data_IF_704817704313
#
_entry.id   IF_704817704313
#
_cell.length_a   1.000
_cell.length_b   1.000
_cell.length_c   1.000
_cell.angle_alpha   90.00
_cell.angle_beta   90.00
_cell.angle_gamma   90.00
#
_symmetry.space_group_name_H-M   'P 1'
#
loop_
_entity.id
_entity.type
_entity.pdbx_description
1 polymer ?
#
# COMPACT_ATOMS: atom_id res chain seq x y z
N UNK A 1 4.21 -11.94 -18.53
CA UNK A 1 4.27 -13.31 -17.67
C UNK A 1 5.05 -14.58 -18.56
N UNK A 2 4.83 -14.75 -19.59
CA UNK A 2 5.28 -15.53 -20.23
C UNK A 2 7.35 -15.64 -20.27
N UNK A 3 7.60 -14.18 -20.60
CA UNK A 3 9.05 -13.49 -20.82
C UNK A 3 9.46 -13.80 -19.36
N UNK A 4 8.92 -13.75 -18.18
CA UNK A 4 10.07 -13.69 -17.43
C UNK A 4 9.60 -15.76 -16.97
N UNK A 5 8.95 -16.50 -16.76
CA UNK A 5 8.80 -17.66 -16.85
C UNK A 5 10.27 -18.24 -17.64
N UNK A 6 10.29 -18.00 -19.16
CA UNK A 6 11.23 -17.73 -19.98
C UNK A 6 12.64 -18.48 -19.34
N UNK A 7 12.96 -17.58 -18.41
CA UNK A 7 14.52 -17.37 -17.50
C UNK A 7 14.24 -18.27 -17.28
N UNK A 8 13.71 -19.23 -16.61
CA UNK A 8 13.29 -19.96 -15.35
C UNK A 8 13.56 -21.31 -16.21
N UNK A 9 12.41 -21.35 -17.42
CA UNK A 9 12.06 -23.01 -18.07
C UNK A 9 11.34 -22.40 -18.98
N UNK A 10 10.48 -23.80 -19.40
CA UNK A 10 9.60 -23.31 -20.65
C UNK A 10 8.16 -22.57 -20.13
N UNK A 11 7.90 -21.53 -20.71
CA UNK A 11 6.56 -20.77 -20.54
C UNK A 11 5.68 -21.25 -20.18
N UNK A 12 5.37 -23.17 -20.50
CA UNK A 12 4.25 -23.36 -19.75
C UNK A 12 4.60 -23.75 -17.86
N UNK A 13 5.52 -23.18 -17.38
CA UNK A 13 5.27 -23.28 -15.96
C UNK A 13 4.74 -22.17 -15.49
N UNK A 14 3.80 -21.07 -16.50
CA UNK A 14 2.90 -20.04 -15.83
C UNK A 14 1.51 -20.73 -15.48
N UNK A 15 1.74 -20.75 -13.77
CA UNK A 15 0.34 -21.17 -13.52
C UNK A 15 -1.07 -20.56 -13.34
N UNK A 16 -2.39 -21.09 -13.36
CA UNK A 16 -3.21 -20.26 -13.09
C UNK A 16 -3.49 -19.82 -11.58
N UNK A 17 -4.15 -18.99 -11.36
CA UNK A 17 -4.83 -18.77 -9.99
C UNK A 17 -6.21 -19.42 -9.77
N UNK A 18 -6.82 -19.94 -10.68
CA UNK A 18 -7.80 -20.68 -10.41
C UNK A 18 -7.23 -21.85 -9.67
N UNK A 19 -6.92 -22.07 -8.47
CA UNK A 19 -6.29 -22.88 -7.55
C UNK A 19 -6.64 -22.96 -5.83
N UNK A 20 -7.19 -24.05 -5.34
CA UNK A 20 -7.00 -24.21 -4.19
C UNK A 20 -6.08 -23.59 -3.14
N UNK A 21 -5.99 -23.51 -1.99
CA UNK A 21 -5.07 -22.86 -0.84
C UNK A 21 -3.96 -23.79 -1.26
N UNK A 22 -4.22 -25.37 -0.69
CA UNK A 22 -3.02 -26.67 -0.77
C UNK A 22 -2.72 -26.77 -2.10
N UNK A 23 -3.55 -26.87 -3.12
CA UNK A 23 -2.58 -26.69 -4.46
C UNK A 23 -1.69 -25.74 -4.40
N UNK A 24 -2.34 -24.29 -4.33
CA UNK A 24 -1.17 -23.25 -3.91
C UNK A 24 -0.09 -23.62 -3.26
N UNK A 25 -0.36 -23.97 -1.78
CA UNK A 25 1.48 -24.66 -1.44
C UNK A 25 2.10 -25.20 -1.14
N UNK A 26 1.07 -26.29 -2.19
CA UNK A 26 2.34 -27.42 -2.80
C UNK A 26 3.31 -27.04 -4.17
N UNK A 27 2.24 -25.74 -5.20
CA UNK A 27 3.15 -24.96 -6.42
C UNK A 27 4.46 -24.20 -5.90
N UNK A 28 3.80 -23.56 -4.51
CA UNK A 28 4.90 -22.51 -4.26
C UNK A 28 6.25 -23.51 -3.42
N UNK A 29 5.96 -23.99 -2.74
CA UNK A 29 6.67 -25.29 -2.11
C UNK A 29 7.72 -25.73 -3.70
N UNK A 30 7.42 -25.76 -4.73
CA UNK A 30 8.02 -26.54 -5.84
C UNK A 30 8.89 -25.27 -6.51
N UNK A 31 8.28 -24.10 -6.19
CA UNK A 31 8.85 -23.25 -7.21
C UNK A 31 10.26 -21.96 -5.45
N UNK A 32 10.16 -22.94 -4.52
CA UNK A 32 11.14 -22.49 -3.74
C UNK A 32 12.69 -21.86 -4.56
N UNK A 33 12.95 -20.75 -4.00
CA UNK A 33 14.17 -20.39 -4.76
C UNK A 33 14.43 -19.68 -5.98
N UNK A 34 12.87 -19.93 -6.64
CA UNK A 34 12.50 -19.20 -7.95
C UNK A 34 11.44 -18.48 -8.03
N UNK A 35 10.99 -18.26 -9.81
CA UNK A 35 10.19 -17.21 -9.34
C UNK A 35 8.87 -18.32 -9.66
N UNK A 36 7.81 -18.09 -9.02
CA UNK A 36 6.37 -18.79 -9.31
C UNK A 36 5.75 -17.44 -10.20
N UNK A 37 5.17 -17.73 -11.31
CA UNK A 37 4.38 -16.88 -12.08
C UNK A 37 2.76 -17.54 -12.11
N UNK A 38 1.63 -16.82 -11.64
CA UNK A 38 0.45 -16.86 -11.94
C UNK A 38 -0.43 -16.23 -12.10
N UNK A 39 -1.24 -16.16 -13.31
CA UNK A 39 -2.27 -15.81 -14.61
C UNK A 39 -3.42 -15.93 -13.67
N UNK A 40 -3.75 -14.30 -14.14
CA UNK A 40 -5.05 -14.07 -13.79
C UNK A 40 -5.87 -14.18 -12.78
N UNK A 41 -5.31 -13.78 -11.53
CA UNK A 41 -6.01 -13.72 -10.02
C UNK A 41 -7.29 -13.78 -9.70
N UNK A 42 -8.28 -12.80 -11.16
CA UNK A 42 -9.62 -12.78 -10.59
C UNK A 42 -10.49 -14.17 -10.97
N UNK A 43 -9.19 -15.28 -10.94
CA UNK A 43 -9.63 -16.75 -11.00
C UNK A 43 -9.95 -17.17 -9.83
N UNK A 44 -9.37 -16.49 -8.63
CA UNK A 44 -9.08 -17.03 -7.03
C UNK A 44 -10.19 -16.53 -6.53
N UNK A 45 -10.43 -17.50 -5.60
CA UNK A 45 -12.33 -17.24 -4.52
C UNK A 45 -11.74 -15.55 -4.00
N UNK A 46 -12.53 -14.87 -4.18
CA UNK A 46 -12.51 -13.88 -3.23
C UNK A 46 -12.29 -14.03 -1.80
N UNK A 47 -13.02 -14.72 -1.09
CA UNK A 47 -12.65 -15.37 0.41
C UNK A 47 -10.91 -15.56 0.39
N UNK A 48 -10.42 -16.34 -0.71
CA UNK A 48 -9.47 -17.00 -0.01
C UNK A 48 -8.64 -15.75 -0.09
N UNK A 49 -8.43 -14.92 -1.17
CA UNK A 49 -7.61 -14.51 -1.97
C UNK A 49 -6.17 -13.87 -1.33
N UNK A 50 -7.05 -13.10 -0.13
CA UNK A 50 -5.97 -12.12 0.79
C UNK A 50 -5.44 -12.98 1.71
N UNK A 51 -5.95 -14.39 2.16
CA UNK A 51 -4.83 -15.13 2.88
C UNK A 51 -3.56 -16.25 2.00
N UNK A 52 -4.14 -16.06 0.78
CA UNK A 52 -3.58 -17.03 -0.01
C UNK A 52 -2.10 -15.92 -0.46
N UNK A 53 -2.41 -14.55 -1.07
CA UNK A 53 -1.32 -13.74 -0.66
C UNK A 53 -0.03 -14.14 0.55
N UNK A 54 -0.90 -13.62 1.67
CA UNK A 54 -0.14 -13.71 2.72
C UNK A 54 0.31 -15.11 2.91
N UNK A 55 0.00 -15.93 2.74
CA UNK A 55 0.57 -17.63 2.79
C UNK A 55 1.44 -17.51 1.57
N UNK A 56 1.57 -17.10 0.29
CA UNK A 56 2.59 -16.89 -0.37
C UNK A 56 4.21 -16.04 -0.41
N UNK A 57 3.52 -14.81 0.53
CA UNK A 57 4.53 -13.69 0.76
C UNK A 57 5.31 -13.79 1.92
N UNK A 58 4.60 -14.77 2.90
CA UNK A 58 5.31 -15.73 4.39
C UNK A 58 6.19 -16.81 3.85
N UNK A 59 6.20 -17.55 3.28
CA UNK A 59 7.45 -18.59 2.42
C UNK A 59 6.66 -19.79 3.18
N UNK A 60 5.50 -20.02 4.03
CA UNK A 60 5.18 -21.28 4.62
C UNK A 60 3.59 -21.91 4.66
N UNK A 61 3.41 -22.87 4.50
CA UNK A 61 2.21 -23.62 4.53
C UNK A 61 1.23 -23.84 5.52
N UNK A 62 0.21 -24.16 5.79
CA UNK A 62 -0.72 -24.24 6.69
C UNK A 62 -0.31 -25.36 7.65
N UNK A 63 -0.02 -25.30 8.90
CA UNK A 63 0.17 -26.22 10.32
C UNK A 63 -1.09 -26.88 10.32
N UNK A 64 -0.93 -28.66 10.55
CA UNK A 64 -2.10 -29.48 10.44
C UNK A 64 -1.72 -30.53 11.64
N UNK A 65 -2.35 -30.67 12.81
CA UNK A 65 -2.55 -31.54 13.54
C UNK A 65 -2.77 -33.14 13.24
N UNK A 66 -2.69 -34.06 13.14
CA UNK A 66 -3.51 -35.50 13.14
C UNK A 66 -4.38 -35.88 14.06
N UNK A 67 -5.10 -36.55 13.71
CA UNK A 67 -6.37 -37.48 14.93
C UNK A 67 -5.31 -37.26 16.08
N UNK A 68 -4.56 -37.25 16.41
CA UNK A 68 -3.89 -37.25 17.86
C UNK A 68 -3.40 -35.92 18.40
N UNK A 69 -3.88 -34.83 17.86
CA UNK A 69 -3.43 -33.90 18.70
C UNK A 69 -1.57 -33.04 18.43
N UNK A 70 -0.98 -34.39 17.79
CA UNK A 70 0.33 -34.40 17.54
C UNK A 70 0.56 -33.74 16.12
N UNK A 71 1.67 -32.67 16.33
CA UNK A 71 2.22 -31.68 14.96
C UNK A 71 1.85 -33.02 13.31
N UNK A 72 1.25 -32.67 12.52
CA UNK A 72 0.77 -33.77 11.78
C UNK A 72 2.26 -33.79 10.82
N UNK A 73 2.05 -33.66 9.32
CA UNK A 73 3.58 -33.92 8.21
C UNK A 73 3.81 -32.34 8.46
N UNK A 74 5.49 -32.39 8.54
CA UNK A 74 5.65 -31.14 8.29
C UNK A 74 5.21 -30.41 6.97
N UNK A 75 5.29 -28.91 7.90
CA UNK A 75 4.65 -27.23 7.19
C UNK A 75 5.99 -27.52 5.92
N UNK A 76 5.60 -27.36 4.58
CA UNK A 76 5.67 -26.93 3.41
C UNK A 76 6.16 -25.23 3.56
N UNK A 77 8.05 -25.25 3.18
CA UNK A 77 8.39 -24.04 3.64
C UNK A 77 8.82 -23.74 1.89
N UNK A 78 8.94 -22.55 1.52
CA UNK A 78 9.50 -21.58 0.66
C UNK A 78 10.19 -20.27 0.61
N UNK A 79 11.08 -20.29 -0.04
CA UNK A 79 11.69 -18.49 -0.33
C UNK A 79 11.37 -18.43 -2.22
N UNK A 80 10.34 -17.36 -2.13
CA UNK A 80 9.88 -17.17 -3.66
C UNK A 80 9.54 -15.57 -3.83
N UNK A 81 9.81 -15.02 -4.90
CA UNK A 81 8.83 -13.91 -5.72
C UNK A 81 7.87 -14.28 -6.33
N UNK A 82 6.79 -14.07 -6.61
CA UNK A 82 5.47 -14.51 -7.34
C UNK A 82 5.25 -12.99 -8.16
N UNK A 83 4.76 -13.18 -9.59
CA UNK A 83 4.31 -12.64 -10.43
C UNK A 83 3.31 -12.77 -10.70
N UNK A 84 1.71 -11.92 -10.60
CA UNK A 84 0.73 -12.08 -11.14
C UNK A 84 0.22 -11.21 -12.27
N UNK A 85 -1.02 -11.55 -12.63
CA UNK A 85 -1.61 -10.61 -13.46
C UNK A 85 -2.78 -10.36 -13.04
N UNK A 86 -3.78 -9.49 -13.84
CA UNK A 86 -5.31 -9.46 -13.33
C UNK A 86 -6.01 -7.89 -13.56
N UNK A 87 -7.20 -7.96 -13.66
CA UNK A 87 -7.22 -6.67 -14.24
C UNK A 87 -8.20 -6.00 -13.06
N UNK A 88 -8.30 -6.42 -11.71
CA UNK A 88 -8.45 -6.10 -10.35
C UNK A 88 -7.70 -6.18 -9.08
N UNK A 89 -7.42 -5.05 -8.89
CA UNK A 89 -6.55 -4.81 -7.76
C UNK A 89 -7.02 -6.04 -6.12
N UNK A 90 -5.89 -6.57 -5.68
CA UNK A 90 -6.15 -7.16 -4.48
C UNK A 90 -7.17 -6.96 -3.35
N UNK A 91 -7.34 -5.53 -3.11
CA UNK A 91 -8.19 -4.77 -2.66
C UNK A 91 -9.65 -4.83 -3.53
N UNK A 92 -9.79 -4.35 -4.71
CA UNK A 92 -10.82 -4.91 -4.97
C UNK A 92 -11.52 -6.40 -5.34
N UNK A 93 -10.51 -7.07 -5.34
CA UNK A 93 -11.26 -8.28 -5.67
C UNK A 93 -11.68 -9.23 -4.03
N UNK A 94 -10.91 -8.27 -3.07
CA UNK A 94 -11.58 -9.14 -1.37
C UNK A 94 -12.46 -8.19 -1.57
N UNK A 95 -12.92 -6.92 -1.76
CA UNK A 95 -14.07 -6.30 -1.52
C UNK A 95 -15.18 -7.11 -1.82
N UNK A 96 -15.60 -7.89 -3.31
CA UNK A 96 -15.97 -8.56 -3.72
C UNK A 96 -17.12 -10.05 -2.31
N UNK A 97 -15.98 -10.36 -1.22
CA UNK A 97 -16.34 -10.92 -0.54
C UNK A 97 -16.47 -10.36 1.06
N UNK A 98 -16.69 -8.60 0.69
CA UNK A 98 -16.83 -8.27 1.85
C UNK A 98 -15.60 -8.02 2.79
N UNK A 99 -14.12 -8.30 2.54
CA UNK A 99 -13.27 -8.27 3.08
C UNK A 99 -12.32 -7.13 2.52
N UNK A 100 -11.81 -6.68 3.72
CA UNK A 100 -10.62 -5.31 3.61
C UNK A 100 -9.25 -5.67 3.28
N UNK A 101 -8.83 -4.65 2.61
CA UNK A 101 -6.90 -5.27 2.34
C UNK A 101 -7.10 -4.42 3.59
N UNK A 102 -5.84 -5.77 4.28
CA UNK A 102 -4.89 -5.28 5.11
C UNK A 102 -3.39 -4.84 4.37
N UNK A 103 -2.58 -3.69 5.28
CA UNK A 103 -1.50 -3.15 5.01
C UNK A 103 -0.34 -4.21 4.81
N UNK A 104 -0.41 -5.17 5.57
CA UNK A 104 0.67 -6.64 5.71
C UNK A 104 0.25 -7.23 4.38
N UNK A 105 -1.20 -7.32 3.51
CA UNK A 105 -1.30 -7.98 2.55
C UNK A 105 -0.65 -7.10 1.30
N UNK A 106 -1.29 -5.44 1.40
CA UNK A 106 -0.57 -5.30 0.23
C UNK A 106 0.60 -4.62 0.10
N UNK A 107 1.95 -5.02 1.10
CA UNK A 107 3.08 -5.03 1.26
C UNK A 107 4.11 -6.33 0.50
N UNK A 108 2.96 -7.46 0.42
CA UNK A 108 3.04 -8.72 -0.18
C UNK A 108 3.03 -8.63 -1.61
N UNK A 109 2.31 -7.81 -2.11
CA UNK A 109 1.84 -8.02 -3.40
C UNK A 109 1.60 -6.53 -3.80
N UNK A 110 2.61 -5.93 -4.41
CA UNK A 110 2.74 -4.98 -5.10
C UNK A 110 2.19 -4.72 -6.32
N UNK A 111 0.89 -3.91 -6.69
CA UNK A 111 0.29 -3.70 -7.60
C UNK A 111 0.61 -2.60 -8.57
N UNK A 112 0.88 -3.21 -10.00
CA UNK A 112 2.11 -2.13 -10.79
C UNK A 112 1.17 -1.52 -11.75
N UNK A 113 0.74 -0.68 -12.34
CA UNK A 113 -0.55 -0.46 -13.41
C UNK A 113 0.80 -1.21 -14.41
N UNK A 114 0.03 -1.43 -15.46
CA UNK A 114 0.63 -2.17 -16.64
C UNK A 114 0.50 -1.61 -17.78
N UNK A 115 -0.29 -0.15 -17.93
CA UNK A 115 0.61 0.51 -18.95
C UNK A 115 1.59 1.42 -18.94
N UNK A 116 2.29 1.71 -19.71
CA UNK A 116 3.56 2.47 -19.83
C UNK A 116 2.48 3.82 -20.21
N UNK A 117 1.82 3.88 -19.76
CA UNK A 117 1.33 5.60 -20.41
C UNK A 117 1.75 6.35 -21.57
N UNK A 118 2.29 5.45 -22.72
CA UNK A 118 2.78 5.92 -23.86
C UNK A 118 1.45 5.46 -25.35
N UNK A 119 0.66 5.28 -24.69
CA UNK A 119 -0.59 4.54 -25.83
C UNK A 119 -0.17 3.47 -26.36
N UNK A 120 0.84 2.76 -25.99
CA UNK A 120 1.39 1.65 -26.62
C UNK A 120 1.20 0.00 -25.66
N UNK A 121 0.14 0.22 -24.66
CA UNK A 121 -0.42 -0.52 -23.75
C UNK A 121 1.02 -0.63 -22.51
N UNK A 122 1.13 -2.53 -22.44
CA UNK A 122 2.44 -2.03 -21.36
C UNK A 122 3.71 -1.76 -22.41
N UNK A 123 4.06 -1.39 -23.38
CA UNK A 123 5.10 -1.39 -24.12
C UNK A 123 5.95 0.12 -23.80
N UNK A 124 6.93 0.36 -23.74
CA UNK A 124 7.73 1.75 -23.68
C UNK A 124 8.04 2.54 -25.41
N UNK A 125 8.65 1.12 -26.17
CA UNK A 125 8.64 1.18 -27.28
C UNK A 125 8.77 -0.48 -27.63
N UNK A 126 8.55 0.30 -28.82
CA UNK A 126 8.09 -0.79 -30.05
C UNK A 126 9.37 -1.95 -30.82
N UNK A 127 10.60 -1.17 -30.82
CA UNK A 127 11.56 -1.71 -31.13
C UNK A 127 11.87 -2.20 -32.53
N UNK A 128 11.49 -1.43 -33.40
CA UNK A 128 11.39 -1.62 -34.71
C UNK A 128 9.88 -2.79 -35.27
N UNK A 129 8.74 -3.29 -34.27
CA UNK A 129 7.75 -3.90 -34.79
C UNK A 129 6.60 -2.77 -34.82
N UNK A 130 5.90 -3.31 -35.87
CA UNK A 130 4.93 -2.33 -36.00
C UNK A 130 3.52 -1.77 -35.31
N UNK A 131 3.32 -2.64 -34.23
CA UNK A 131 2.12 -2.29 -33.14
C UNK A 131 2.91 -3.03 -31.59
N UNK A 132 2.21 -2.74 -30.99
CA UNK A 132 2.03 -3.35 -29.52
C UNK A 132 2.13 -4.99 -29.90
N UNK A 133 0.92 -5.45 -30.40
CA UNK A 133 0.15 -6.80 -30.56
C UNK A 133 1.63 -7.62 -31.37
N UNK A 134 2.03 -6.79 -32.73
CA UNK A 134 3.50 -7.66 -33.03
C UNK A 134 4.21 -7.96 -32.05
N UNK A 135 4.44 -7.39 -31.12
CA UNK A 135 6.28 -7.13 -30.21
C UNK A 135 5.64 -8.04 -29.35
N UNK A 136 4.19 -8.42 -28.83
CA UNK A 136 3.79 -9.37 -28.03
C UNK A 136 3.78 -10.75 -28.80
N UNK A 137 3.45 -10.68 -29.94
CA UNK A 137 3.72 -11.97 -30.15
C UNK A 137 4.80 -12.49 -30.55
N UNK A 138 5.49 -11.93 -31.41
CA UNK A 138 7.35 -12.02 -31.67
C UNK A 138 7.79 -12.53 -30.28
N UNK A 139 7.49 -11.95 -29.35
CA UNK A 139 8.30 -12.44 -27.95
C UNK A 139 7.62 -13.66 -27.37
N UNK A 140 6.43 -14.11 -27.55
CA UNK A 140 5.19 -15.30 -26.98
C UNK A 140 6.63 -16.55 -27.95
N UNK A 141 6.37 -15.87 -29.65
CA UNK A 141 6.90 -17.03 -30.20
C UNK A 141 8.45 -17.38 -29.57
N UNK A 142 8.96 -15.87 -29.98
CA UNK A 142 10.52 -16.71 -29.26
C UNK A 142 10.62 -17.39 -27.80
N UNK A 143 9.99 -17.06 -26.91
CA UNK A 143 9.78 -17.58 -25.60
C UNK A 143 9.83 -19.15 -25.65
N UNK A 144 8.80 -19.50 -26.27
CA UNK A 144 8.71 -20.71 -26.99
C UNK A 144 9.21 -21.78 -27.49
N UNK A 145 10.19 -21.34 -28.26
CA UNK A 145 11.89 -21.89 -29.03
C UNK A 145 12.80 -21.99 -27.76
N UNK A 146 12.63 -20.53 -27.09
CA UNK A 146 14.18 -20.34 -26.47
C UNK A 146 13.63 -20.23 -24.69
N UNK A 147 14.14 -20.93 -23.85
CA UNK A 147 14.30 -20.56 -22.97
C UNK A 147 15.35 -21.40 -21.27
N UNK A 148 15.12 -21.06 -20.48
CA UNK A 148 15.97 -21.36 -19.34
C UNK A 148 17.45 -21.18 -19.47
N UNK A 149 17.91 -20.65 -20.19
CA UNK A 149 19.50 -20.34 -20.15
C UNK A 149 19.37 -19.60 -19.63
N UNK A 150 19.15 -18.04 -19.75
CA UNK A 150 19.56 -17.58 -18.78
C UNK A 150 19.76 -17.52 -17.23
N UNK A 151 18.90 -18.44 -16.57
CA UNK A 151 18.64 -18.81 -15.42
C UNK A 151 20.36 -19.88 -14.94
N UNK A 152 20.36 -20.36 -15.84
CA UNK A 152 21.67 -20.93 -15.77
C UNK A 152 23.01 -20.38 -15.44
N UNK A 153 23.13 -19.95 -16.68
CA UNK A 153 24.24 -18.99 -16.66
C UNK A 153 24.33 -17.90 -15.48
N UNK A 154 23.55 -17.89 -14.84
CA UNK A 154 23.53 -16.68 -13.97
C UNK A 154 23.93 -17.34 -12.43
N UNK A 155 22.85 -18.71 -12.62
CA UNK A 155 23.61 -19.68 -11.17
C UNK A 155 25.17 -20.24 -10.97
N UNK A 156 25.73 -20.28 -12.64
CA UNK A 156 27.05 -21.01 -12.88
C UNK A 156 28.47 -19.80 -12.26
N UNK A 157 27.63 -18.45 -12.41
CA UNK A 157 28.28 -16.99 -11.93
C UNK A 157 27.87 -16.93 -10.77
N UNK A 158 27.06 -17.47 -9.97
CA UNK A 158 26.64 -17.09 -8.45
C UNK A 158 27.47 -18.16 -7.45
N UNK A 159 27.89 -19.22 -8.35
CA UNK A 159 27.94 -20.40 -6.91
C UNK A 159 29.92 -20.54 -7.63
N UNK A 160 29.88 -19.77 -8.43
CA UNK A 160 31.91 -19.29 -8.79
C UNK A 160 32.61 -19.77 -7.45
N UNK A 161 33.43 -20.40 -7.24
CA UNK A 161 34.27 -20.90 -5.93
C UNK A 161 34.68 -19.07 -5.57
N UNK A 162 34.73 -18.90 -3.80
CA UNK A 162 34.91 -17.66 -3.46
C UNK A 162 34.50 -16.79 -3.93
N UNK A 163 33.41 -16.22 -4.81
CA UNK A 163 32.66 -15.40 -5.13
C UNK A 163 31.48 -15.00 -4.45
N UNK A 164 30.85 -15.72 -3.60
CA UNK A 164 29.88 -15.32 -2.90
C UNK A 164 29.93 -14.15 -1.63
N UNK A 165 30.78 -14.35 -1.49
CA UNK A 165 30.63 -12.95 -0.42
C UNK A 165 30.61 -11.74 -0.64
N UNK A 166 31.45 -11.22 -2.20
CA UNK A 166 31.70 -10.28 -3.35
C UNK A 166 30.18 -10.15 -3.43
N UNK A 167 29.49 -11.41 -4.27
CA UNK A 167 28.33 -11.20 -4.43
C UNK A 167 27.22 -10.41 -3.30
N UNK A 168 26.97 -11.55 -2.12
CA UNK A 168 26.28 -10.59 -1.33
C UNK A 168 26.44 -9.38 -1.27
N UNK A 169 27.73 -8.60 -0.95
CA UNK A 169 28.20 -7.24 -0.78
C UNK A 169 27.64 -6.33 -1.84
N UNK A 170 27.91 -6.89 -3.04
CA UNK A 170 27.39 -5.77 -3.60
C UNK A 170 25.65 -5.64 -3.86
N UNK A 171 24.53 -6.80 -3.84
CA UNK A 171 23.43 -7.21 -3.86
C UNK A 171 22.73 -6.14 -2.68
N UNK A 172 23.70 -5.92 -1.52
CA UNK A 172 23.56 -5.52 -0.36
C UNK A 172 23.65 -4.17 -1.02
N UNK A 173 24.80 -3.55 -0.98
CA UNK A 173 24.41 -2.11 -1.73
C UNK A 173 24.15 -1.35 -2.45
N UNK A 174 23.55 -2.05 -3.33
CA UNK A 174 22.90 -2.04 -4.47
C UNK A 174 21.67 -1.24 -4.40
N UNK A 175 21.09 -2.61 -3.80
CA UNK A 175 19.66 -2.55 -2.72
C UNK A 175 19.58 -1.25 -2.10
N UNK A 176 20.39 -0.86 -0.76
CA UNK A 176 20.60 0.37 0.17
C UNK A 176 20.49 1.60 -0.74
N UNK A 177 21.51 1.52 -2.08
CA UNK A 177 21.27 2.72 -2.46
C UNK A 177 20.29 2.86 -3.62
N UNK A 178 19.86 1.91 -3.81
CA UNK A 178 18.21 1.90 -4.74
C UNK A 178 17.36 2.50 -3.95
N UNK A 179 17.10 2.19 -2.64
CA UNK A 179 16.28 2.56 -1.90
C UNK A 179 16.55 4.09 -1.70
N UNK A 180 17.82 4.67 -0.49
CA UNK A 180 17.96 5.52 -0.59
C UNK A 180 18.09 6.75 -1.41
N UNK A 181 18.11 6.53 -2.97
CA UNK A 181 17.89 7.53 -3.85
C UNK A 181 16.10 7.32 -4.31
N UNK A 182 15.73 6.61 -4.45
CA UNK A 182 14.60 6.61 -4.76
C UNK A 182 13.55 6.99 -3.92
N UNK A 183 13.25 7.00 -2.42
CA UNK A 183 12.68 7.36 -1.70
C UNK A 183 13.15 8.26 -0.86
N UNK A 184 12.20 9.29 -0.39
CA UNK A 184 12.42 10.60 0.95
C UNK A 184 12.77 9.64 2.39
N UNK A 185 13.49 10.51 2.87
CA UNK A 185 13.77 10.07 4.48
C UNK A 185 12.15 9.90 5.46
N UNK A 186 11.32 10.61 4.95
CA UNK A 186 10.16 10.23 5.55
C UNK A 186 9.11 9.42 5.05
N UNK A 187 10.05 8.19 4.10
CA UNK A 187 8.67 7.31 3.29
C UNK A 187 8.50 5.94 4.95
N UNK A 188 7.19 5.76 4.50
CA UNK A 188 6.49 4.69 5.70
C UNK A 188 7.61 3.75 5.17
N UNK A 189 7.39 2.61 6.19
CA UNK A 189 8.22 1.29 6.45
C UNK A 189 7.50 0.74 5.35
N UNK A 190 6.06 0.70 4.63
CA UNK A 190 5.70 0.17 3.83
C UNK A 190 6.13 0.37 2.40
N UNK A 191 6.68 1.48 2.47
CA UNK A 191 7.01 2.29 0.76
C UNK A 191 8.58 1.63 0.84
N UNK A 192 9.16 1.68 2.11
CA UNK A 192 10.69 1.30 2.30
C UNK A 192 10.80 -0.51 1.66
N UNK A 193 9.91 -1.27 2.28
CA UNK A 193 9.75 -2.46 1.71
C UNK A 193 9.75 -2.79 0.13
N UNK A 194 8.54 -1.97 -0.32
CA UNK A 194 8.38 -1.83 -1.85
C UNK A 194 9.45 -1.91 -2.51
N UNK A 195 10.22 -0.42 -2.31
CA UNK A 195 11.20 -0.28 -2.87
C UNK A 195 12.75 -1.07 -2.48
N UNK A 196 12.79 -1.85 -1.43
CA UNK A 196 13.71 -2.98 -1.24
C UNK A 196 13.63 -3.95 -1.90
N UNK A 197 11.97 -4.61 -2.86
CA UNK A 197 11.63 -5.17 -3.60
C UNK A 197 12.21 -4.77 -4.91
N UNK A 198 11.95 -3.60 -5.21
CA UNK A 198 11.94 -3.31 -6.71
C UNK A 198 13.57 -3.41 -6.81
N UNK A 199 14.33 -2.36 -5.64
CA UNK A 199 15.47 -2.45 -5.89
C UNK A 199 16.79 -4.27 -6.04
N UNK A 200 15.98 -5.36 -5.15
CA UNK A 200 16.95 -6.59 -5.22
C UNK A 200 16.83 -7.11 -6.60
N UNK A 201 15.17 -6.74 -7.48
CA UNK A 201 15.03 -6.63 -8.89
C UNK A 201 15.88 -6.27 -10.08
N UNK A 202 16.17 -4.70 -9.50
CA UNK A 202 17.07 -3.83 -10.16
C UNK A 202 18.64 -4.84 -10.19
N UNK A 203 19.25 -4.43 -8.85
CA UNK A 203 20.54 -5.15 -8.54
C UNK A 203 20.83 -6.86 -9.01
N UNK A 204 19.50 -7.48 -9.24
CA UNK A 204 19.62 -8.63 -9.96
C UNK A 204 20.09 -8.58 -11.48
N UNK A 205 18.87 -7.28 -12.37
CA UNK A 205 19.56 -7.22 -13.35
C UNK A 205 20.88 -6.40 -13.52
N UNK A 206 21.43 -5.44 -12.59
CA UNK A 206 22.40 -5.29 -13.12
C UNK A 206 23.71 -5.80 -12.97
N UNK A 207 23.63 -6.66 -12.29
CA UNK A 207 24.42 -7.92 -11.70
C UNK A 207 24.61 -9.18 -13.02
N UNK A 208 22.92 -9.41 -13.86
CA UNK A 208 22.90 -10.05 -14.99
C UNK A 208 23.21 -9.36 -16.21
N UNK A 209 23.38 -8.16 -16.34
CA UNK A 209 23.97 -7.14 -17.13
C UNK A 209 25.68 -7.08 -16.99
N UNK A 210 26.37 -7.22 -16.19
CA UNK A 210 27.56 -7.13 -15.93
C UNK A 210 28.17 -8.51 -16.42
N UNK A 211 27.59 -9.89 -15.63
CA UNK A 211 27.97 -11.36 -16.32
C UNK A 211 27.54 -11.31 -18.05
N UNK A 212 27.05 -10.60 -18.69
CA UNK A 212 26.92 -10.57 -20.06
C UNK A 212 25.80 -10.91 -20.71
N UNK A 213 24.60 -11.70 -19.26
CA UNK A 213 23.64 -12.03 -20.26
C UNK A 213 22.17 -11.37 -20.25
N UNK A 214 22.12 -10.57 -19.87
CA UNK A 214 20.81 -9.55 -20.66
C UNK A 214 20.94 -8.65 -21.86
N UNK A 215 22.58 -8.50 -22.01
CA UNK A 215 22.81 -7.10 -23.28
C UNK A 215 22.30 -6.31 -22.98
N UNK A 216 21.34 -5.75 -22.02
CA UNK A 216 21.01 -4.24 -21.57
C UNK A 216 22.64 -3.59 -21.95
N UNK A 217 21.73 -2.23 -21.40
CA UNK A 217 22.93 -1.10 -21.28
C UNK A 217 22.87 -1.06 -19.45
N UNK A 218 23.88 -0.05 -19.10
CA UNK A 218 24.43 -0.21 -17.69
C UNK A 218 23.10 0.47 -17.28
N UNK A 219 22.75 0.22 -15.88
CA UNK A 219 21.69 1.12 -15.40
C UNK A 219 20.67 0.52 -15.76
N UNK A 220 19.90 0.34 -16.69
CA UNK A 220 18.89 -0.27 -17.55
C UNK A 220 18.21 -1.06 -16.98
N UNK A 221 18.36 -1.93 -15.90
CA UNK A 221 17.69 -2.41 -14.53
C UNK A 221 17.05 -1.35 -13.98
N UNK A 222 18.18 -0.72 -13.16
CA UNK A 222 17.64 0.49 -12.36
C UNK A 222 16.57 1.21 -12.58
N UNK A 223 16.55 1.60 -13.85
CA UNK A 223 15.68 2.94 -14.04
C UNK A 223 14.39 2.28 -14.72
N UNK A 224 14.55 0.83 -15.01
CA UNK A 224 13.24 0.18 -15.48
C UNK A 224 12.34 -0.19 -13.89
N UNK A 225 12.88 -0.57 -12.68
CA UNK A 225 12.53 -0.95 -11.40
C UNK A 225 11.97 0.61 -10.28
N UNK A 226 12.77 1.35 -11.14
CA UNK A 226 12.58 2.75 -10.42
C UNK A 226 11.33 3.16 -11.12
N UNK A 227 10.68 3.21 -12.30
CA UNK A 227 9.76 3.63 -12.98
C UNK A 227 8.53 2.57 -12.64
N UNK A 228 9.32 1.24 -12.50
CA UNK A 228 7.77 0.43 -11.95
C UNK A 228 7.77 1.01 -10.24
N UNK A 229 8.63 1.34 -9.76
CA UNK A 229 8.01 1.48 -8.07
C UNK A 229 7.82 3.05 -8.15
N UNK A 230 7.72 4.15 -9.40
CA UNK A 230 7.22 5.35 -8.98
C UNK A 230 5.95 5.28 -9.64
N UNK A 231 5.69 4.00 -10.90
CA UNK A 231 4.24 3.98 -10.96
C UNK A 231 2.99 3.51 -9.77
N UNK A 232 4.23 2.33 -9.11
CA UNK A 232 3.15 1.70 -7.66
C UNK A 232 3.31 3.01 -6.45
N UNK A 233 4.34 4.32 -6.32
CA UNK A 233 3.86 4.64 -5.40
C UNK A 233 2.52 6.00 -6.02
N UNK A 234 2.86 5.96 -7.50
CA UNK A 234 1.54 7.06 -7.89
C UNK A 234 0.54 6.68 -7.26
N UNK A 235 0.29 4.92 -7.98
CA UNK A 235 -1.47 4.55 -7.49
C UNK A 235 -1.30 4.63 -5.96
N UNK A 236 -0.46 4.09 -5.16
CA UNK A 236 -0.56 3.99 -4.13
C UNK A 236 -0.33 5.72 -3.36
N UNK A 237 -1.01 6.81 -4.26
CA UNK A 237 -1.00 8.04 -3.25
C UNK A 237 0.77 8.80 -2.23
N UNK A 238 1.43 7.95 -3.10
CA UNK A 238 3.00 8.33 -2.28
C UNK A 238 3.89 7.71 -1.33
N UNK A 239 4.45 7.86 -1.26
CA UNK A 239 5.58 7.58 -0.30
C UNK A 239 5.63 7.02 1.39
N UNK A 240 4.17 8.51 1.52
CA UNK A 240 3.95 8.46 3.20
C UNK A 240 3.01 7.19 3.70
N UNK A 241 2.60 7.26 4.87
CA UNK A 241 1.85 6.53 5.54
C UNK A 241 0.43 6.31 5.04
N UNK A 242 -0.19 5.37 4.65
CA UNK A 242 -1.59 5.67 3.50
C UNK A 242 -2.30 5.69 5.05
N UNK A 243 -2.29 4.55 5.98
CA UNK A 243 -2.72 4.96 7.36
C UNK A 243 -3.37 6.79 7.64
N UNK A 244 -2.35 7.37 7.90
CA UNK A 244 -2.31 8.58 8.16
C UNK A 244 -3.69 9.45 6.96
N UNK A 245 -3.28 9.42 5.94
CA UNK A 245 -3.96 9.97 4.93
C UNK A 245 -5.35 9.48 5.16
N UNK A 246 -5.31 8.47 4.90
CA UNK A 246 -7.37 8.02 4.83
C UNK A 246 -8.17 8.30 6.49
N UNK A 247 -7.26 8.79 7.92
CA UNK A 247 -7.99 9.31 8.88
C UNK A 247 -8.48 10.75 8.41
N UNK A 248 -7.07 11.31 7.84
CA UNK A 248 -8.02 12.67 7.44
C UNK A 248 -8.90 12.57 6.65
N UNK A 249 -8.55 12.10 5.90
CA UNK A 249 -10.10 11.87 4.62
C UNK A 249 -11.37 11.27 4.84
N UNK A 250 -11.03 10.25 6.08
CA UNK A 250 -12.15 9.80 6.88
C UNK A 250 -13.09 10.81 7.65
N UNK A 251 -12.25 12.22 8.54
CA UNK A 251 -12.71 12.85 9.03
C UNK A 251 -13.03 13.92 8.53
N UNK A 252 -12.40 14.16 7.59
CA UNK A 252 -13.10 15.67 6.65
C UNK A 252 -14.34 14.90 6.00
N UNK A 253 -14.65 13.35 5.25
CA UNK A 253 -15.82 12.69 4.80
C UNK A 253 -16.88 13.36 5.71
N UNK A 254 -16.85 12.96 7.03
CA UNK A 254 -17.69 13.69 8.14
C UNK A 254 -18.12 14.65 8.61
N UNK A 255 -17.18 15.25 8.35
CA UNK A 255 -17.46 16.93 8.40
C UNK A 255 -18.05 17.50 7.36
N UNK A 256 -17.59 16.81 6.07
CA UNK A 256 -18.60 17.71 4.61
C UNK A 256 -20.16 16.96 4.80
N UNK A 257 -20.13 15.87 5.21
CA UNK A 257 -21.87 15.26 5.12
C UNK A 257 -22.43 15.69 6.60
N UNK A 258 -21.98 15.66 7.87
CA UNK A 258 -22.83 15.56 8.94
C UNK A 258 -22.62 17.26 9.39
N UNK A 259 -21.19 17.83 9.54
CA UNK A 259 -20.93 18.93 10.40
C UNK A 259 -21.95 19.95 10.20
N UNK A 260 -22.47 20.67 9.60
CA UNK A 260 -24.20 20.65 9.88
C UNK A 260 -25.10 20.31 11.07
N UNK A 261 -25.49 19.48 10.96
CA UNK A 261 -26.97 18.14 10.62
C UNK A 261 -26.69 17.13 12.32
N UNK A 262 -25.37 16.94 12.76
CA UNK A 262 -25.02 16.36 13.92
C UNK A 262 -24.37 16.58 15.27
N UNK A 263 -23.88 18.38 14.54
CA UNK A 263 -23.22 18.86 15.67
C UNK A 263 -24.47 20.08 15.92
N UNK A 264 -24.35 19.73 17.73
CA UNK A 264 -25.65 21.02 18.27
C UNK A 264 -24.70 21.87 18.10
N UNK A 265 -25.01 23.11 17.74
CA UNK A 265 -24.93 24.88 17.50
C UNK A 265 -24.37 25.39 19.09
N UNK A 266 -23.39 26.21 19.63
CA UNK A 266 -22.67 26.10 20.35
C UNK A 266 -22.34 27.61 20.83
N UNK A 267 -23.60 28.62 20.37
CA UNK A 267 -24.00 30.07 20.33
C UNK A 267 -22.93 31.30 21.37
N UNK A 268 -23.38 30.62 22.52
CA UNK A 268 -22.74 31.32 24.11
C UNK A 268 -21.92 31.42 24.40
N UNK A 269 -21.38 32.47 25.18
CA UNK A 269 -20.63 32.37 25.54
C UNK A 269 -20.49 31.18 27.14
N UNK A 270 -21.83 31.26 27.23
CA UNK A 270 -22.24 30.54 28.58
C UNK A 270 -22.47 29.06 27.45
N UNK A 271 -22.50 27.88 28.50
CA UNK A 271 -22.60 26.62 27.92
C UNK A 271 -24.07 26.09 27.82
N UNK A 272 -24.59 26.99 27.45
CA UNK A 272 -26.22 26.69 27.38
C UNK A 272 -26.35 26.06 26.05
N UNK A 273 -27.64 24.88 26.00
CA UNK A 273 -28.61 24.53 24.41
C UNK A 273 -29.46 26.00 24.30
N UNK A 274 -29.34 25.74 23.14
CA UNK A 274 -30.04 27.08 22.72
C UNK A 274 -31.27 26.29 22.11
N UNK A 275 -32.85 26.81 23.25
CA UNK A 275 -33.77 26.27 23.43
C UNK A 275 -34.87 26.22 21.94
N UNK A 276 -34.38 27.62 21.40
CA UNK A 276 -35.28 28.19 19.98
C UNK A 276 -34.19 27.29 18.81
N UNK A 277 -33.09 26.69 18.80
CA UNK A 277 -32.66 25.86 18.14
C UNK A 277 -33.32 24.79 17.39
N UNK A 278 -33.12 24.38 16.35
CA UNK A 278 -33.73 23.11 15.69
C UNK A 278 -32.54 21.64 16.68
N UNK A 279 -33.54 21.18 16.93
CA UNK A 279 -32.92 19.76 17.55
C UNK A 279 -32.06 18.99 16.84
N UNK A 280 -30.51 18.48 17.41
CA UNK A 280 -29.52 17.57 16.77
C UNK A 280 -30.29 16.36 16.57
N UNK A 281 -30.65 15.41 15.23
CA UNK A 281 -30.84 13.76 15.48
C UNK A 281 -29.33 13.49 15.28
N UNK A 282 -29.55 12.33 16.25
CA UNK A 282 -28.21 11.36 16.18
C UNK A 282 -26.67 11.58 16.11
N UNK A 283 -26.99 12.98 17.60
CA UNK A 283 -25.93 13.74 17.66
C UNK A 283 -24.36 13.41 18.06
N UNK A 284 -23.64 13.36 16.90
CA UNK A 284 -22.05 12.92 17.03
C UNK A 284 -21.19 14.02 18.00
N UNK A 285 -21.71 15.51 18.25
CA UNK A 285 -20.63 16.30 18.95
C UNK A 285 -21.07 18.02 19.51
N UNK A 286 -20.41 18.67 19.56
CA UNK A 286 -21.09 20.09 19.49
C UNK A 286 -19.94 21.03 18.25
N UNK A 287 -20.43 22.28 18.04
CA UNK A 287 -19.94 22.93 17.26
C UNK A 287 -20.04 24.31 18.07
N UNK A 288 -18.82 25.30 17.99
CA UNK A 288 -18.82 26.35 17.78
C UNK A 288 -18.44 27.26 16.64
N UNK A 289 -18.76 28.54 16.93
CA UNK A 289 -18.72 29.17 15.20
C UNK A 289 -18.49 30.51 15.74
N UNK A 290 -16.89 31.30 15.14
CA UNK A 290 -16.52 32.11 15.56
C UNK A 290 -16.83 32.82 14.76
N UNK A 291 -17.16 34.35 14.38
CA UNK A 291 -17.18 35.15 13.37
C UNK A 291 -15.97 36.21 13.56
N UNK A 292 -14.97 36.19 12.64
CA UNK A 292 -13.72 37.15 12.28
C UNK A 292 -13.94 38.41 11.60
N UNK A 293 -13.24 39.90 11.48
CA UNK A 293 -13.48 40.68 11.14
C UNK A 293 -14.98 41.60 11.17
N UNK A 294 -14.56 42.67 10.32
CA UNK A 294 -15.75 43.30 9.98
C UNK A 294 -16.46 43.89 8.63
N UNK A 295 -17.61 43.96 8.22
CA UNK A 295 -17.96 44.33 6.49
C UNK A 295 -17.94 43.00 5.48
N UNK A 296 -17.31 43.48 4.62
CA UNK A 296 -17.08 42.40 3.38
C UNK A 296 -15.59 41.41 3.66
N UNK A 297 -14.70 42.33 4.99
CA UNK A 297 -13.75 40.88 5.39
C UNK A 297 -14.22 40.02 6.49
N UNK A 298 -15.94 39.61 6.76
CA UNK A 298 -16.41 38.72 7.21
C UNK A 298 -15.67 37.55 7.06
N UNK A 299 -15.12 36.53 8.36
CA UNK A 299 -14.99 35.22 7.54
C UNK A 299 -15.13 34.33 9.32
N UNK A 300 -15.87 32.99 8.92
CA UNK A 300 -16.05 32.27 10.37
C UNK A 300 -15.20 31.07 10.77
N UNK A 301 -14.96 30.86 11.80
CA UNK A 301 -14.20 29.62 12.20
C UNK A 301 -14.98 28.71 12.96
N UNK A 302 -15.08 27.40 12.98
CA UNK A 302 -15.74 26.57 13.18
C UNK A 302 -15.15 25.35 14.41
N UNK A 303 -15.06 25.48 15.13
CA UNK A 303 -14.39 24.42 16.12
C UNK A 303 -15.53 23.19 16.60
N UNK A 304 -15.26 21.91 16.40
CA UNK A 304 -15.69 20.86 16.77
C UNK A 304 -15.52 19.95 17.73
N UNK A 305 -16.26 19.48 18.54
CA UNK A 305 -16.45 19.00 20.19
C UNK A 305 -16.49 17.45 19.64
N UNK A 306 -16.28 15.90 19.19
CA UNK A 306 -16.76 14.94 19.11
C UNK A 306 -16.67 14.99 20.31
N UNK A 307 -18.20 13.74 20.55
CA UNK A 307 -17.80 12.51 22.03
C UNK A 307 -17.38 11.66 21.53
N UNK A 308 -16.69 11.11 22.46
CA UNK A 308 -15.90 9.59 22.30
C UNK A 308 -16.29 8.93 22.20
N UNK A 309 -17.27 8.03 22.46
CA UNK A 309 -18.20 6.83 21.73
C UNK A 309 -18.43 7.15 20.14
N UNK A 310 -19.14 8.78 19.75
CA UNK A 310 -19.20 8.84 18.74
C UNK A 310 -17.89 8.84 17.76
N UNK A 311 -16.91 9.45 17.99
CA UNK A 311 -15.44 9.15 17.66
C UNK A 311 -14.84 7.58 17.79
N UNK A 312 -15.26 6.98 18.33
CA UNK A 312 -14.68 5.20 18.28
C UNK A 312 -15.70 4.81 17.15
N UNK A 313 -17.42 4.36 17.46
CA UNK A 313 -17.85 3.92 17.34
C UNK A 313 -18.78 4.60 15.67
N UNK A 314 -18.41 5.77 15.23
CA UNK A 314 -18.66 6.03 14.08
C UNK A 314 -17.54 6.99 13.22
N UNK A 315 -16.96 7.43 13.94
CA UNK A 315 -16.09 8.38 13.14
C UNK A 315 -15.27 7.22 12.50
N UNK A 316 -13.94 6.96 13.40
CA UNK A 316 -13.43 5.96 13.32
C UNK A 316 -13.40 4.66 13.13
N UNK A 317 -14.96 3.88 13.04
CA UNK A 317 -14.95 2.48 13.17
C UNK A 317 -14.05 2.01 12.34
N UNK A 318 -13.56 0.98 13.43
CA UNK A 318 -13.05 -0.14 12.63
C UNK A 318 -11.08 0.15 12.36
N UNK A 319 -11.35 1.82 12.41
CA UNK A 319 -9.97 2.16 12.89
C UNK A 319 -8.69 1.71 13.96
N UNK A 320 -7.76 1.74 14.54
CA UNK A 320 -6.82 1.79 15.51
C UNK A 320 -6.81 3.87 16.23
N UNK A 321 -7.56 3.74 17.32
CA UNK A 321 -7.77 5.17 17.74
C UNK A 321 -6.54 5.48 18.06
N UNK A 322 -5.45 4.88 18.85
CA UNK A 322 -4.38 4.93 19.84
C UNK A 322 -3.53 5.55 18.35
N UNK A 323 -3.38 5.48 16.80
CA UNK A 323 -2.91 5.54 16.02
C UNK A 323 -3.22 7.05 14.89
N UNK A 324 -4.84 6.87 14.82
CA UNK A 324 -5.87 7.90 14.79
C UNK A 324 -5.73 9.24 14.92
N UNK A 325 -5.43 9.49 17.09
CA UNK A 325 -5.44 10.28 17.63
C UNK A 325 -3.83 11.10 17.84
N UNK A 326 -3.01 9.68 17.42
CA UNK A 326 -1.29 10.26 17.25
C UNK A 326 -1.52 11.17 16.11
N UNK A 327 -1.57 10.75 14.91
CA UNK A 327 -1.81 11.34 13.61
C UNK A 327 -2.44 12.68 13.75
N UNK A 328 -3.34 12.78 14.21
CA UNK A 328 -4.17 13.84 14.27
C UNK A 328 -3.36 15.16 14.82
N UNK A 329 -2.96 14.71 16.19
CA UNK A 329 -2.11 15.38 16.82
C UNK A 329 -1.12 15.82 16.26
N UNK A 330 -0.27 14.95 15.56
CA UNK A 330 1.26 15.22 14.75
C UNK A 330 1.19 16.33 13.87
N UNK A 331 -0.33 15.90 13.46
CA UNK A 331 -0.73 16.86 11.67
C UNK A 331 -1.23 18.41 12.49
N UNK A 332 -1.18 18.65 13.80
CA UNK A 332 -1.83 19.69 14.45
C UNK A 332 -3.57 19.92 13.86
N UNK A 333 -3.86 19.09 13.72
CA UNK A 333 -5.64 18.72 13.64
C UNK A 333 -6.07 18.71 14.84
N UNK A 334 -5.87 17.65 15.54
CA UNK A 334 -6.56 17.68 16.88
C UNK A 334 -5.91 18.53 18.02
N UNK A 335 -6.65 19.77 18.96
CA UNK A 335 -6.40 20.39 19.73
C UNK A 335 -6.01 19.52 20.97
N UNK A 336 -4.44 19.36 21.48
CA UNK A 336 -4.19 18.26 22.64
C UNK A 336 -4.91 18.92 24.23
N UNK A 337 -5.61 17.96 24.92
CA UNK A 337 -5.97 18.72 26.22
C UNK A 337 -4.33 18.78 26.75
N UNK A 338 -4.39 19.79 28.29
CA UNK A 338 -3.85 20.19 28.92
C UNK A 338 -2.69 19.24 29.81
N UNK A 339 -3.27 18.15 29.30
CA UNK A 339 -2.65 17.13 29.37
C UNK A 339 -1.51 16.36 28.41
N UNK A 340 -1.90 16.78 27.67
CA UNK A 340 -1.23 16.58 25.72
C UNK A 340 -2.20 15.17 25.40
N UNK A 341 -2.81 14.50 26.10
CA UNK A 341 -3.78 13.91 25.57
C UNK A 341 -5.12 14.28 24.61
N UNK A 342 -5.49 13.36 23.55
CA UNK A 342 -6.34 13.45 22.20
C UNK A 342 -7.44 14.10 22.48
N UNK A 343 -7.99 13.75 23.57
CA UNK A 343 -9.41 13.96 24.24
C UNK A 343 -9.25 14.85 25.25
N UNK A 344 -9.68 16.00 25.27
CA UNK A 344 -9.80 16.85 26.24
C UNK A 344 -10.89 16.83 27.09
N UNK A 345 -10.98 17.90 29.15
CA UNK A 345 -12.22 17.88 30.07
C UNK A 345 -13.08 19.11 29.34
N UNK A 346 -13.86 19.16 29.02
CA UNK A 346 -14.65 20.32 28.40
C UNK A 346 -16.13 20.45 28.76
N UNK A 347 -16.76 21.86 29.51
CA UNK A 347 -18.01 22.11 29.84
C UNK A 347 -18.68 22.40 28.43
N UNK A 348 -19.18 21.05 28.07
CA UNK A 348 -20.27 20.80 26.97
C UNK A 348 -21.79 21.42 27.00
N UNK A 349 -22.28 22.03 26.11
CA UNK A 349 -23.92 22.52 26.09
C UNK A 349 -24.69 21.90 26.96
N UNK A 350 -25.42 21.83 28.18
CA UNK A 350 -26.41 21.22 28.31
C UNK A 350 -26.12 20.05 29.11
N UNK A 351 -24.72 19.38 29.30
CA UNK A 351 -23.86 18.32 29.57
C UNK A 351 -22.96 18.63 31.22
N UNK A 352 -22.77 17.74 31.96
CA UNK A 352 -21.39 18.13 32.73
C UNK A 352 -20.37 18.16 32.33
N UNK A 353 -19.31 18.32 32.71
CA UNK A 353 -17.92 18.38 32.17
C UNK A 353 -17.83 16.63 31.38
N UNK A 354 -17.43 16.91 30.20
CA UNK A 354 -17.15 15.83 29.31
C UNK A 354 -16.14 15.43 28.69
N UNK A 355 -15.41 14.46 28.33
CA UNK A 355 -14.40 14.52 27.29
C UNK A 355 -14.77 14.81 26.53
N UNK A 356 -13.96 15.54 24.81
CA UNK A 356 -14.05 15.52 23.98
C UNK A 356 -12.83 15.90 23.13
N UNK A 357 -12.65 15.17 21.47
CA UNK A 357 -12.04 15.77 20.91
C UNK A 357 -12.40 16.78 20.22
N UNK A 358 -10.81 17.80 19.91
CA UNK A 358 -11.71 18.81 19.81
C UNK A 358 -10.59 19.09 18.65
N UNK A 359 -11.32 19.84 17.64
CA UNK A 359 -10.03 20.78 16.41
C UNK A 359 -10.92 21.26 15.71
N UNK A 360 -10.30 22.47 14.81
CA UNK A 360 -10.93 23.24 14.21
C UNK A 360 -10.70 22.83 12.98
N UNK A 361 -12.41 23.41 12.01
CA UNK A 361 -12.47 22.91 10.42
C UNK A 361 -11.10 23.60 9.55
N UNK A 362 -10.53 24.80 9.94
CA UNK A 362 -9.75 25.18 8.98
C UNK A 362 -8.28 24.40 8.73
N UNK A 363 -8.03 23.68 10.59
CA UNK A 363 -6.81 23.01 10.73
C UNK A 363 -7.00 21.72 9.28
N UNK A 364 -8.66 21.66 9.44
CA UNK A 364 -8.65 19.92 8.64
C UNK A 364 -8.42 20.46 7.45
N UNK A 365 -8.60 21.69 6.91
CA UNK A 365 -8.93 22.08 5.86
C UNK A 365 -7.69 22.91 4.76
N UNK A 366 -6.85 22.43 5.45
CA UNK A 366 -5.60 23.30 5.16
C UNK A 366 -5.14 22.40 4.09
N UNK A 367 -4.83 22.33 3.29
CA UNK A 367 -3.89 21.64 2.15
C UNK A 367 -2.18 21.26 2.31
N UNK A 368 -1.70 20.06 2.79
CA UNK A 368 -0.65 19.88 2.98
C UNK A 368 0.56 20.24 2.13
N UNK A 369 0.45 21.63 1.06
CA UNK A 369 0.65 22.19 -0.09
C UNK A 369 1.83 23.22 0.98
N UNK A 370 2.24 23.15 2.20
CA UNK A 370 3.56 23.54 3.48
C UNK A 370 5.06 22.95 2.81
N UNK A 371 4.74 21.74 2.22
CA UNK A 371 6.42 21.56 1.97
C UNK A 371 7.06 21.79 0.44
N UNK A 372 7.34 22.98 1.07
CA UNK A 372 8.25 24.27 0.11
C UNK A 372 9.52 23.56 -0.21
N UNK A 373 9.54 23.47 -1.55
CA UNK A 373 10.61 22.96 -2.38
C UNK A 373 11.56 24.11 -1.95
N UNK A 374 12.30 24.02 -0.94
CA UNK A 374 13.35 25.14 -0.46
C UNK A 374 14.25 24.41 -1.52
N UNK A 375 14.85 24.85 -2.92
CA UNK A 375 15.94 25.15 -3.69
C UNK A 375 17.29 25.58 -2.89
N UNK A 376 18.27 24.48 -2.50
CA UNK A 376 19.45 24.37 -2.81
C UNK A 376 20.26 23.40 -3.07
#
# INVERSE_FOLDING_TARGET
MQVAASIYGSPRCVRSWRSTDNALESIAAAHSDGLLVLDEIGMCDPRIIGETVYMLGNGSGKARANDRGQAGRHVQEWRLLFLSTGEKTLAQHMAEANKDLKAGMEVRMLAVPADASKGLGMFDMLNGFEDAAALSDALKARVTKYYGTPLTAFLSALCEPGKMLGWSTILRHTIERFVSTSLPKSASGQAQRAATRFGLAAAAGELATALGITGWPEGGATTAAKVCLNAWLNERGGAGNFESDAIVARLRQVIERFGESRFTRWESAVAKIDEHGPRTIDRLGFRKTLEHGLGDALHTTTTYYVLPEAWCSEVFKGMNLNAVNKELLSRAILEPGSDGKAAQSVRLPGMSKARAYVFNSSALMADDSGHSFEAA
#
